data_IF_174166602708
#
_entry.id   IF_174166602708
#
_cell.length_a   1.000
_cell.length_b   1.000
_cell.length_c   1.000
_cell.angle_alpha   90.00
_cell.angle_beta   90.00
_cell.angle_gamma   90.00
#
_symmetry.space_group_name_H-M   'P 1'
#
loop_
_entity.id
_entity.type
_entity.pdbx_description
1 polymer ?
#
# COMPACT_ATOMS: atom_id res chain seq x y z
N UNK A 1 -16.31 -49.57 24.09
CA UNK A 1 -15.12 -49.26 24.05
C UNK A 1 -15.12 -48.54 22.98
N UNK A 2 -15.59 -48.79 21.58
CA UNK A 2 -15.30 -47.31 20.50
C UNK A 2 -15.67 -45.97 20.86
N UNK A 3 -17.24 -46.30 21.80
CA UNK A 3 -17.44 -44.62 21.52
C UNK A 3 -16.78 -44.19 22.87
N UNK A 4 -16.60 -44.74 24.19
CA UNK A 4 -15.22 -44.08 24.92
C UNK A 4 -13.72 -43.60 24.51
N UNK A 5 -13.64 -44.76 23.67
CA UNK A 5 -12.69 -44.18 22.87
C UNK A 5 -12.44 -42.91 22.34
N UNK A 6 -13.47 -42.58 21.34
CA UNK A 6 -14.03 -41.65 20.81
C UNK A 6 -14.04 -40.22 21.87
N UNK A 7 -15.03 -40.38 22.64
CA UNK A 7 -15.13 -39.47 23.90
C UNK A 7 -13.70 -39.02 24.45
N UNK A 8 -13.03 -39.83 25.38
CA UNK A 8 -11.71 -39.70 25.85
C UNK A 8 -10.90 -39.07 24.65
N UNK A 9 -10.65 -38.59 23.14
CA UNK A 9 -9.94 -38.22 22.30
C UNK A 9 -10.74 -37.27 21.85
N UNK A 10 -11.60 -37.17 21.90
CA UNK A 10 -12.73 -35.59 21.97
C UNK A 10 -11.92 -34.62 23.05
N UNK A 11 -12.27 -35.33 24.45
CA UNK A 11 -11.79 -34.19 25.42
C UNK A 11 -10.78 -34.23 25.57
N UNK A 12 -9.21 -35.19 25.16
CA UNK A 12 -8.05 -34.66 25.33
C UNK A 12 -7.79 -33.80 24.02
N UNK A 13 -8.38 -33.97 22.67
CA UNK A 13 -8.09 -32.75 22.00
C UNK A 13 -8.58 -31.63 22.40
N UNK A 14 -9.75 -31.20 22.91
CA UNK A 14 -10.44 -30.01 23.31
C UNK A 14 -9.15 -29.35 24.58
N UNK A 15 -8.72 -30.11 25.74
CA UNK A 15 -7.72 -29.88 26.69
C UNK A 15 -7.10 -29.49 26.02
N UNK A 16 -5.97 -29.66 25.18
CA UNK A 16 -5.14 -29.32 24.04
C UNK A 16 -5.24 -28.27 23.30
N UNK A 17 -6.65 -28.29 23.03
CA UNK A 17 -6.44 -26.91 22.41
C UNK A 17 -6.97 -26.09 23.22
N UNK A 18 -7.48 -26.12 24.45
CA UNK A 18 -7.34 -24.90 25.72
C UNK A 18 -6.20 -24.84 26.29
N UNK A 19 -5.02 -25.37 26.04
CA UNK A 19 -3.74 -24.72 26.03
C UNK A 19 -3.03 -24.19 24.94
N UNK A 20 -3.37 -23.97 23.88
CA UNK A 20 -2.74 -23.43 23.06
C UNK A 20 -3.96 -21.77 23.05
N UNK A 21 -5.20 -22.01 23.39
CA UNK A 21 -5.88 -20.79 23.30
C UNK A 21 -5.14 -19.79 24.64
N UNK A 22 -4.75 -20.42 25.83
CA UNK A 22 -3.64 -19.91 27.14
C UNK A 22 -2.33 -18.92 26.46
N UNK A 23 -1.95 -19.24 25.50
CA UNK A 23 -0.55 -18.76 24.45
C UNK A 23 -1.32 -17.87 23.16
N UNK A 24 -2.67 -17.54 23.03
CA UNK A 24 -2.96 -17.31 21.93
C UNK A 24 -2.73 -17.76 20.69
N UNK A 25 -2.35 -19.07 20.54
CA UNK A 25 -1.73 -19.81 19.37
C UNK A 25 -2.63 -20.55 19.15
N UNK A 26 -4.01 -19.42 18.22
CA UNK A 26 -5.09 -19.88 17.62
C UNK A 26 -5.35 -20.65 16.41
N UNK A 27 -3.61 -20.84 15.95
CA UNK A 27 -3.78 -21.48 14.80
C UNK A 27 -3.48 -22.68 14.71
N UNK A 28 -2.83 -23.27 15.81
CA UNK A 28 -2.59 -24.77 16.48
C UNK A 28 -3.80 -25.09 17.38
N UNK A 29 -4.65 -24.41 17.80
CA UNK A 29 -6.10 -24.54 18.76
C UNK A 29 -6.87 -25.20 17.71
N UNK A 30 -6.99 -24.23 16.78
CA UNK A 30 -7.94 -24.58 15.51
C UNK A 30 -7.59 -26.03 14.68
N UNK A 31 -6.39 -26.42 14.34
CA UNK A 31 -5.79 -27.15 13.82
C UNK A 31 -5.97 -28.55 14.46
N UNK A 32 -5.85 -28.36 15.68
CA UNK A 32 -6.16 -29.63 17.00
C UNK A 32 -7.67 -29.98 16.78
N UNK A 33 -8.51 -29.20 16.63
CA UNK A 33 -10.27 -29.43 16.43
C UNK A 33 -9.99 -30.49 15.19
N UNK A 34 -9.49 -29.29 14.25
CA UNK A 34 -10.15 -29.88 12.87
C UNK A 34 -9.44 -31.50 12.84
N UNK A 35 -8.22 -31.41 13.28
CA UNK A 35 -7.47 -32.89 13.40
C UNK A 35 -8.59 -34.06 14.35
N UNK A 36 -9.61 -33.38 15.18
CA UNK A 36 -10.16 -34.41 16.22
C UNK A 36 -11.25 -34.29 15.45
N UNK A 37 -12.19 -33.23 14.86
CA UNK A 37 -13.51 -33.56 14.02
C UNK A 37 -12.51 -34.74 12.62
N UNK A 38 -11.68 -34.91 12.06
CA UNK A 38 -11.51 -35.48 10.63
C UNK A 38 -11.36 -37.41 11.27
N UNK A 39 -11.10 -37.73 12.48
CA UNK A 39 -10.94 -38.57 13.20
C UNK A 39 -12.18 -39.40 13.44
N UNK A 40 -12.91 -38.59 14.72
CA UNK A 40 -14.12 -38.48 15.70
C UNK A 40 -15.14 -37.82 14.70
N UNK A 41 -15.30 -37.76 13.94
CA UNK A 41 -16.43 -36.74 13.10
C UNK A 41 -17.30 -35.92 13.42
N UNK A 42 -18.51 -35.09 13.36
CA UNK A 42 -19.03 -33.86 13.05
C UNK A 42 -19.39 -34.40 15.34
N UNK A 43 -18.85 -33.17 15.41
CA UNK A 43 -19.57 -32.56 17.21
C UNK A 43 -19.76 -31.47 16.89
N UNK A 44 -21.02 -31.51 18.05
CA UNK A 44 -21.71 -29.65 18.36
C UNK A 44 -20.36 -29.07 19.20
N UNK A 45 -19.66 -29.52 19.96
CA UNK A 45 -18.52 -28.70 21.17
C UNK A 45 -17.35 -28.72 20.41
N UNK A 46 -17.02 -29.64 19.37
CA UNK A 46 -15.80 -29.86 18.55
C UNK A 46 -16.01 -28.33 17.23
N UNK A 47 -17.00 -28.44 16.54
CA UNK A 47 -18.35 -27.25 15.97
C UNK A 47 -17.67 -25.94 16.56
N UNK A 48 -18.25 -25.32 17.58
CA UNK A 48 -18.00 -24.63 18.52
C UNK A 48 -16.82 -23.84 18.26
N UNK A 49 -15.97 -24.91 19.31
CA UNK A 49 -14.41 -24.64 19.20
C UNK A 49 -13.89 -24.08 17.98
N UNK A 50 -13.96 -25.27 16.92
CA UNK A 50 -13.27 -24.64 15.40
C UNK A 50 -13.64 -23.58 14.92
N UNK A 51 -14.86 -23.15 15.35
CA UNK A 51 -15.57 -21.74 14.76
C UNK A 51 -15.03 -20.76 15.42
N UNK A 52 -14.61 -20.71 17.10
CA UNK A 52 -14.27 -19.70 17.74
C UNK A 52 -12.90 -19.59 17.37
N UNK A 53 -12.39 -20.48 17.54
CA UNK A 53 -10.85 -20.51 16.99
C UNK A 53 -10.11 -19.75 15.53
N UNK A 54 -10.98 -20.15 14.59
CA UNK A 54 -10.91 -19.37 13.59
C UNK A 54 -10.90 -18.17 13.32
N UNK A 55 -11.82 -17.90 14.10
CA UNK A 55 -12.56 -16.48 14.14
C UNK A 55 -10.61 -15.90 15.11
N UNK A 56 -10.95 -16.02 16.29
CA UNK A 56 -9.28 -15.48 16.86
C UNK A 56 -8.17 -15.63 16.33
N UNK A 57 -8.27 -16.87 15.45
CA UNK A 57 -6.75 -16.32 14.46
C UNK A 57 -7.02 -15.56 13.80
N UNK A 58 -8.20 -15.79 12.97
CA UNK A 58 -8.70 -14.58 11.18
C UNK A 58 -8.37 -13.26 12.34
N UNK A 59 -8.83 -12.77 13.31
CA UNK A 59 -9.01 -11.61 14.28
C UNK A 59 -7.32 -10.91 14.80
N UNK A 60 -6.61 -11.67 14.95
CA UNK A 60 -4.96 -11.42 15.20
C UNK A 60 -4.52 -11.71 14.37
N UNK A 61 -4.74 -11.96 13.14
CA UNK A 61 -4.18 -11.95 11.47
C UNK A 61 -4.21 -10.41 11.04
N UNK A 62 -5.50 -10.00 11.00
CA UNK A 62 -5.85 -8.87 11.07
C UNK A 62 -5.27 -7.57 11.74
N UNK A 63 -4.99 -7.77 12.55
CA UNK A 63 -4.53 -7.03 13.55
C UNK A 63 -2.91 -7.00 13.38
N UNK A 64 -2.78 -7.93 12.93
CA UNK A 64 -1.02 -7.60 12.97
C UNK A 64 -1.19 -7.24 11.23
N UNK A 65 -2.04 -7.48 10.42
CA UNK A 65 -2.15 -6.79 9.07
C UNK A 65 -1.95 -5.10 9.31
N UNK A 66 -3.00 -5.05 10.12
CA UNK A 66 -3.07 -3.67 10.67
C UNK A 66 -1.79 -2.72 11.02
N UNK A 67 -1.27 -3.35 11.82
CA UNK A 67 0.30 -2.79 12.38
C UNK A 67 1.26 -2.78 11.25
N UNK A 68 1.09 -3.65 10.30
CA UNK A 68 1.65 -4.07 8.71
C UNK A 68 1.44 -2.31 7.67
N UNK A 69 0.51 -1.97 7.77
CA UNK A 69 -0.16 -1.14 7.22
C UNK A 69 0.26 0.02 7.30
N UNK A 70 0.24 -0.13 8.40
CA UNK A 70 0.15 1.46 9.56
C UNK A 70 2.33 1.77 8.92
N UNK A 71 2.89 0.49 9.08
CA UNK A 71 4.62 0.65 9.02
C UNK A 71 4.40 0.82 7.73
N UNK A 72 3.29 0.60 6.42
CA UNK A 72 3.80 1.04 5.25
C UNK A 72 4.57 -0.54 4.55
N UNK A 73 4.40 -1.41 5.43
CA UNK A 73 5.04 -2.63 5.04
C UNK A 73 3.80 -3.88 3.93
N UNK A 74 3.27 -2.97 2.86
CA UNK A 74 2.18 -3.55 2.30
C UNK A 74 2.61 -4.79 1.83
N UNK A 75 3.76 -5.27 1.73
CA UNK A 75 4.01 -6.73 0.93
C UNK A 75 4.32 -7.55 2.24
N UNK A 76 4.33 -7.47 3.43
CA UNK A 76 4.43 -8.02 4.95
C UNK A 76 3.33 -8.16 4.99
N UNK A 77 2.32 -7.55 5.05
CA UNK A 77 0.81 -7.58 4.88
C UNK A 77 0.31 -8.51 4.13
N UNK A 78 0.69 -8.60 2.88
CA UNK A 78 0.03 -9.12 1.80
C UNK A 78 0.35 -10.99 2.15
N UNK A 79 1.98 -10.91 2.42
CA UNK A 79 2.18 -12.35 2.70
C UNK A 79 1.55 -12.89 4.06
N UNK A 80 1.40 -11.89 4.97
CA UNK A 80 0.77 -12.45 6.29
C UNK A 80 -0.89 -13.06 6.14
N UNK A 81 -1.33 -12.17 5.43
CA UNK A 81 -2.55 -12.37 5.04
C UNK A 81 -3.17 -14.00 3.86
N UNK A 82 -2.17 -13.79 2.76
CA UNK A 82 -2.32 -15.33 2.20
C UNK A 82 -1.31 -15.97 2.84
N UNK A 83 -0.74 -16.41 3.89
CA UNK A 83 -0.38 -17.60 4.24
C UNK A 83 -1.59 -17.96 5.49
N UNK A 84 -2.78 -17.03 5.90
CA UNK A 84 -3.84 -17.02 6.77
C UNK A 84 -4.91 -17.83 5.95
N UNK A 85 -4.87 -17.26 4.59
CA UNK A 85 -5.87 -17.58 3.38
C UNK A 85 -5.99 -18.66 3.06
N UNK A 86 -4.59 -19.11 3.56
CA UNK A 86 -4.41 -21.07 3.16
C UNK A 86 -4.46 -21.75 4.00
N UNK A 87 -4.46 -21.62 5.70
CA UNK A 87 -5.17 -22.23 6.73
C UNK A 87 -6.73 -22.16 6.75
N UNK A 88 -7.09 -20.76 6.37
CA UNK A 88 -8.53 -20.58 6.33
C UNK A 88 -9.61 -19.90 4.91
N UNK A 89 -9.39 -20.94 4.04
CA UNK A 89 -10.00 -20.29 2.85
C UNK A 89 -11.27 -19.99 3.20
N UNK A 90 -11.51 -18.78 1.80
CA UNK A 90 -12.56 -18.21 1.58
C UNK A 90 -13.03 -17.15 3.57
N UNK A 91 -12.47 -17.15 3.98
CA UNK A 91 -12.70 -16.77 5.60
C UNK A 91 -13.06 -14.89 5.20
N UNK A 92 -13.98 -14.70 5.60
CA UNK A 92 -14.46 -13.25 4.93
C UNK A 92 -13.57 -11.85 5.64
N UNK A 93 -13.27 -12.24 6.80
CA UNK A 93 -11.92 -11.06 7.86
C UNK A 93 -10.72 -10.58 7.08
N UNK A 94 -10.29 -11.70 6.72
CA UNK A 94 -9.18 -11.91 6.12
C UNK A 94 -9.26 -11.54 4.61
N UNK A 95 -10.16 -12.19 3.79
CA UNK A 95 -10.07 -11.43 2.49
C UNK A 95 -10.86 -10.06 2.51
N UNK A 96 -11.54 -9.48 3.73
CA UNK A 96 -11.75 -7.91 3.45
C UNK A 96 -10.21 -7.27 3.96
N UNK A 97 -9.53 -7.66 4.52
CA UNK A 97 -8.48 -7.57 5.17
C UNK A 97 -7.52 -7.69 3.79
N UNK A 98 -7.33 -8.44 2.77
CA UNK A 98 -6.92 -8.63 1.69
C UNK A 98 -6.89 -7.44 0.84
N UNK A 99 -8.23 -6.96 0.58
CA UNK A 99 -9.10 -5.91 -0.10
C UNK A 99 -8.30 -5.24 0.11
N UNK A 100 -8.59 -4.51 1.54
CA UNK A 100 -7.90 -3.39 2.34
C UNK A 100 -6.27 -3.24 1.65
N UNK A 101 -5.48 -4.23 1.95
CA UNK A 101 -4.03 -4.16 1.82
C UNK A 101 -3.84 -3.52 0.04
N UNK A 102 -4.54 -4.31 -0.68
CA UNK A 102 -4.74 -3.71 -2.17
C UNK A 102 -4.88 -2.38 -2.02
N UNK A 103 -6.15 -1.95 -1.96
CA UNK A 103 -6.46 -0.73 -2.02
C UNK A 103 -5.78 0.31 -0.97
N UNK A 104 -4.95 -0.49 -0.26
CA UNK A 104 -3.76 0.76 0.09
C UNK A 104 -2.73 0.94 -0.19
N UNK A 105 -2.12 -0.08 -0.73
CA UNK A 105 -1.23 -0.05 -1.83
C UNK A 105 -0.36 1.02 -2.55
N UNK A 106 0.29 2.03 -2.52
CA UNK A 106 1.03 3.39 -4.03
C UNK A 106 0.45 2.41 -4.94
N UNK A 107 0.50 3.53 -5.97
CA UNK A 107 0.17 3.11 -7.39
C UNK A 107 0.81 3.94 -7.85
N UNK A 108 1.78 3.80 -9.17
CA UNK A 108 2.41 4.63 -9.60
C UNK A 108 1.77 5.59 -10.50
N UNK A 109 2.48 6.92 -10.40
CA UNK A 109 1.69 7.44 -11.21
C UNK A 109 1.63 7.29 -13.09
N UNK A 110 3.10 7.04 -13.12
CA UNK A 110 3.31 6.57 -14.64
C UNK A 110 2.51 5.38 -15.00
N UNK A 111 2.05 4.50 -14.36
CA UNK A 111 0.94 2.96 -14.64
C UNK A 111 -0.45 3.93 -14.57
N UNK A 112 -0.86 5.06 -14.45
CA UNK A 112 -2.06 5.36 -14.99
C UNK A 112 -2.41 5.86 -16.34
N UNK A 113 -3.54 6.10 -16.88
CA UNK A 113 -3.21 6.41 -18.58
C UNK A 113 -4.00 7.72 -18.03
N UNK A 114 -2.64 8.52 -18.88
CA UNK A 114 -3.02 10.14 -19.00
C UNK A 114 -4.11 10.95 -19.73
N UNK A 115 -4.73 11.60 -19.38
CA UNK A 115 -5.92 12.08 -20.35
C UNK A 115 -5.26 13.47 -21.27
N UNK A 116 -4.68 14.09 -20.62
CA UNK A 116 -4.37 15.14 -21.22
C UNK A 116 -2.60 15.55 -20.78
N UNK A 117 -1.88 16.01 -21.74
CA UNK A 117 -0.42 16.32 -21.38
C UNK A 117 0.40 15.30 -21.63
N UNK A 118 1.03 15.30 -20.35
CA UNK A 118 1.80 13.85 -19.68
C UNK A 118 3.49 14.65 -19.38
N UNK A 119 4.17 13.27 -19.27
CA UNK A 119 5.26 13.29 -18.69
C UNK A 119 6.31 12.35 -19.95
N UNK A 120 7.28 12.53 -19.53
CA UNK A 120 8.78 11.82 -20.02
C UNK A 120 9.35 10.61 -18.94
N UNK A 121 8.71 9.51 -18.91
CA UNK A 121 8.91 8.95 -17.77
C UNK A 121 10.13 7.98 -18.27
N UNK A 122 11.20 7.87 -16.88
CA UNK A 122 12.53 7.55 -17.11
C UNK A 122 13.14 7.77 -18.43
N UNK A 123 12.94 8.62 -19.42
CA UNK A 123 13.91 8.96 -20.51
C UNK A 123 15.08 9.51 -20.09
N UNK A 124 15.54 10.32 -19.30
CA UNK A 124 17.35 11.05 -18.84
C UNK A 124 17.53 9.96 -17.41
N UNK A 125 18.35 9.39 -17.20
CA UNK A 125 19.07 9.71 -15.94
C UNK A 125 18.96 11.04 -14.72
N UNK A 126 18.09 10.73 -13.60
CA UNK A 126 18.05 12.13 -13.08
C UNK A 126 19.02 12.40 -12.33
N UNK A 127 19.83 13.42 -12.11
CA UNK A 127 20.91 13.79 -11.67
C UNK A 127 20.75 15.27 -11.10
N UNK A 128 21.01 15.73 -9.45
CA UNK A 128 20.69 16.55 -8.89
C UNK A 128 21.97 17.12 -8.98
N UNK A 129 22.42 18.87 -9.08
CA UNK A 129 23.64 19.49 -9.01
C UNK A 129 24.41 19.28 -7.95
N UNK A 130 24.12 18.59 -6.80
CA UNK A 130 25.27 18.07 -5.80
C UNK A 130 25.26 16.66 -6.18
N UNK A 131 24.92 15.78 -7.32
CA UNK A 131 25.48 14.54 -7.46
C UNK A 131 24.70 13.33 -7.25
N UNK A 132 24.22 13.71 -6.43
CA UNK A 132 22.94 12.04 -6.36
C UNK A 132 22.39 12.05 -7.33
N UNK A 133 22.12 10.72 -7.87
CA UNK A 133 21.55 9.96 -8.29
C UNK A 133 20.51 9.05 -7.91
N UNK A 134 19.05 10.16 -9.02
CA UNK A 134 17.96 9.10 -8.81
C UNK A 134 17.51 7.83 -9.62
N UNK A 135 18.42 7.19 -10.40
CA UNK A 135 17.98 6.19 -11.33
C UNK A 135 17.00 4.65 -10.39
N UNK A 136 17.83 5.07 -9.22
CA UNK A 136 16.84 4.05 -8.65
C UNK A 136 15.82 3.85 -7.95
N UNK A 137 15.07 5.58 -8.43
CA UNK A 137 13.38 6.14 -8.19
C UNK A 137 12.68 5.13 -8.51
N UNK A 138 11.58 4.74 -8.10
CA UNK A 138 10.57 4.21 -8.58
C UNK A 138 10.09 4.43 -10.01
N UNK A 139 9.88 5.70 -10.22
CA UNK A 139 9.77 6.32 -11.45
C UNK A 139 9.94 7.65 -11.07
N UNK A 140 10.40 8.74 -11.85
CA UNK A 140 11.31 9.75 -12.40
C UNK A 140 10.80 9.82 -13.68
N UNK A 141 10.48 11.76 -13.77
CA UNK A 141 9.80 12.06 -15.00
C UNK A 141 11.34 13.66 -15.15
N UNK A 142 12.35 13.95 -15.54
CA UNK A 142 12.98 15.53 -15.84
C UNK A 142 12.02 16.14 -16.59
N UNK A 143 11.86 17.16 -16.45
CA UNK A 143 10.91 18.50 -16.64
C UNK A 143 11.42 19.55 -16.63
N UNK A 144 11.40 20.21 -17.97
CA UNK A 144 12.10 21.92 -18.33
C UNK A 144 13.57 21.92 -19.47
N UNK A 145 13.83 21.25 -19.75
CA UNK A 145 14.95 20.97 -20.75
C UNK A 145 14.49 21.16 -22.22
N UNK A 146 13.93 22.16 -22.51
CA UNK A 146 13.95 22.91 -23.69
C UNK A 146 14.36 24.27 -23.73
N UNK A 147 15.28 25.02 -24.66
CA UNK A 147 15.68 25.93 -25.45
C UNK A 147 14.94 26.89 -25.37
N UNK A 148 13.37 26.40 -25.66
CA UNK A 148 12.18 27.21 -26.52
C UNK A 148 11.16 27.51 -25.90
N UNK A 149 10.76 27.15 -24.78
CA UNK A 149 9.81 27.43 -24.15
C UNK A 149 9.42 27.79 -22.61
N UNK A 150 9.57 28.40 -21.77
CA UNK A 150 8.88 29.26 -20.82
C UNK A 150 7.39 28.24 -21.02
N UNK A 151 7.58 26.85 -20.78
CA UNK A 151 6.46 26.24 -20.43
C UNK A 151 5.85 25.56 -19.33
N UNK A 152 4.61 25.98 -18.99
CA UNK A 152 3.85 25.40 -18.18
C UNK A 152 3.76 23.54 -18.77
N UNK A 153 4.27 23.25 -17.60
CA UNK A 153 4.34 21.62 -18.28
C UNK A 153 2.43 20.72 -17.82
N UNK A 154 2.03 19.97 -17.78
CA UNK A 154 1.15 19.40 -17.25
C UNK A 154 0.83 18.17 -17.63
N UNK A 155 -0.05 17.75 -17.07
CA UNK A 155 -0.46 16.02 -16.76
C UNK A 155 -1.45 16.07 -16.37
N UNK A 156 -3.05 15.28 -16.53
CA UNK A 156 -3.98 15.00 -16.19
C UNK A 156 -4.03 13.76 -16.00
N UNK A 157 -4.77 13.14 -15.02
CA UNK A 157 -5.18 11.52 -15.26
C UNK A 157 -6.98 11.65 -14.39
N UNK A 158 -7.20 10.83 -14.65
CA UNK A 158 -8.71 10.24 -14.27
C UNK A 158 -8.37 9.51 -13.31
N UNK A 159 -8.62 9.44 -11.98
CA UNK A 159 -8.26 8.90 -10.87
C UNK A 159 -9.77 8.00 -9.89
N UNK A 160 -10.78 8.15 -10.48
CA UNK A 160 -12.12 8.10 -10.34
C UNK A 160 -12.37 7.80 -8.67
N UNK A 161 -11.90 8.84 -7.84
CA UNK A 161 -11.95 8.58 -6.65
C UNK A 161 -11.45 7.40 -6.07
N UNK A 162 -10.67 6.98 -6.24
CA UNK A 162 -9.42 5.84 -5.82
C UNK A 162 -8.34 6.16 -5.09
N UNK A 163 -7.79 6.97 -4.70
CA UNK A 163 -6.89 7.85 -4.37
C UNK A 163 -7.19 8.55 -3.12
N UNK A 164 -7.10 8.54 -1.56
CA UNK A 164 -6.93 9.63 -1.07
C UNK A 164 -5.49 10.99 -1.23
N UNK A 165 -4.32 10.73 -1.50
CA UNK A 165 -3.49 11.54 -1.53
C UNK A 165 -2.31 10.85 -2.85
N UNK A 166 -1.85 12.08 -3.52
CA UNK A 166 -0.80 11.89 -3.99
C UNK A 166 0.67 12.29 -3.19
N UNK A 167 2.09 11.92 -3.25
CA UNK A 167 3.07 11.91 -2.31
C UNK A 167 4.30 12.07 -4.09
N UNK A 168 5.16 12.98 -3.71
CA UNK A 168 6.38 12.68 -4.67
C UNK A 168 7.04 13.93 -4.17
N UNK A 169 8.89 13.90 -4.86
CA UNK A 169 9.87 14.47 -4.93
C UNK A 169 10.17 15.28 -5.82
N UNK A 170 10.53 16.61 -5.52
CA UNK A 170 10.65 17.36 -6.10
C UNK A 170 12.82 17.81 -6.14
N UNK A 171 12.78 17.45 -6.74
CA UNK A 171 14.70 18.10 -7.33
C UNK A 171 15.12 18.98 -8.06
N UNK A 172 16.04 19.81 -7.94
CA UNK A 172 16.27 20.48 -9.21
C UNK A 172 17.43 19.10 -10.03
N UNK A 173 17.21 19.62 -11.51
CA UNK A 173 18.19 19.11 -12.05
C UNK A 173 19.38 19.34 -12.22
N UNK A 174 20.36 18.34 -12.38
CA UNK A 174 21.87 18.66 -12.79
C UNK A 174 22.46 20.13 -13.46
N UNK A 175 21.58 20.24 -14.55
CA UNK A 175 21.64 21.08 -15.44
C UNK A 175 20.62 22.52 -15.57
N UNK A 176 20.18 22.40 -14.76
CA UNK A 176 18.97 23.88 -13.82
C UNK A 176 20.08 25.19 -13.74
N UNK A 177 19.69 26.20 -14.99
CA UNK A 177 20.53 27.55 -15.09
C UNK A 177 20.51 27.83 -13.52
N UNK A 178 21.62 28.97 -12.95
CA UNK A 178 21.51 29.81 -11.81
C UNK A 178 20.68 30.42 -11.18
N UNK A 179 20.02 30.54 -12.35
CA UNK A 179 18.76 31.58 -11.79
C UNK A 179 17.09 30.83 -12.32
N UNK A 180 17.29 29.50 -12.66
CA UNK A 180 16.35 28.89 -12.78
C UNK A 180 15.71 28.43 -11.22
N UNK A 181 14.33 28.10 -11.64
CA UNK A 181 13.23 27.69 -10.42
C UNK A 181 12.33 27.44 -10.62
N UNK A 182 11.27 26.40 -10.06
CA UNK A 182 10.06 25.86 -10.68
C UNK A 182 9.47 25.54 -9.28
N UNK A 183 7.98 25.30 -9.69
CA UNK A 183 7.44 24.49 -8.55
C UNK A 183 6.32 23.75 -8.81
N UNK A 184 5.72 22.72 -8.50
CA UNK A 184 4.52 21.97 -8.74
C UNK A 184 3.19 22.24 -8.30
N UNK A 185 1.72 22.26 -8.77
CA UNK A 185 1.20 23.02 -8.34
C UNK A 185 -0.21 21.64 -8.71
N UNK A 186 -1.09 20.99 -7.96
CA UNK A 186 -1.91 19.92 -7.85
C UNK A 186 -3.02 20.40 -7.23
N UNK A 187 -3.57 20.00 -8.30
CA UNK A 187 -5.33 20.30 -8.64
C UNK A 187 -5.96 18.77 -8.44
N UNK A 188 -7.07 19.14 -7.96
CA UNK A 188 -8.43 18.10 -7.62
C UNK A 188 -9.69 18.34 -8.24
N UNK A 189 -9.95 17.70 -8.74
CA UNK A 189 -11.00 18.39 -9.83
C UNK A 189 -11.05 20.20 -10.06
N UNK A 190 -10.25 20.12 -10.54
CA UNK A 190 -9.95 21.39 -11.12
C UNK A 190 -9.83 22.66 -10.11
N UNK A 191 -9.58 22.14 -8.59
CA UNK A 191 -9.25 23.07 -7.67
C UNK A 191 -7.72 23.00 -6.74
N UNK A 192 -7.11 24.01 -6.98
CA UNK A 192 -5.96 24.12 -6.26
C UNK A 192 -6.04 23.31 -5.23
N UNK A 193 -4.99 22.26 -4.73
CA UNK A 193 -5.07 21.75 -3.39
C UNK A 193 -3.96 21.65 -2.69
N UNK A 194 -3.02 21.88 -3.32
CA UNK A 194 -1.41 21.76 -2.83
C UNK A 194 -0.57 22.53 -4.37
N UNK A 195 0.64 23.70 -3.39
CA UNK A 195 1.71 24.23 -4.50
C UNK A 195 2.88 23.74 -3.60
N UNK A 196 3.87 23.43 -4.29
CA UNK A 196 5.32 22.93 -3.54
C UNK A 196 5.90 24.27 -3.45
N UNK A 197 6.96 23.97 -2.70
CA UNK A 197 7.87 25.03 -2.55
C UNK A 197 8.09 25.32 -3.49
N UNK A 198 9.06 26.32 -3.80
CA UNK A 198 10.02 27.03 -5.30
C UNK A 198 11.25 26.08 -5.07
N UNK A 199 11.92 25.14 -5.66
CA UNK A 199 13.14 24.49 -6.19
C UNK A 199 13.95 25.36 -7.23
N UNK A 200 15.13 25.30 -6.86
CA UNK A 200 16.28 26.40 -7.80
C UNK A 200 17.65 25.37 -7.17
N UNK A 201 18.75 25.24 -8.20
CA UNK A 201 20.02 24.94 -8.50
C UNK A 201 20.43 24.48 -6.66
N UNK A 202 20.39 25.21 -5.49
CA UNK A 202 20.85 25.06 -4.63
C UNK A 202 19.50 24.45 -3.60
N UNK A 203 18.59 24.32 -4.04
CA UNK A 203 17.53 23.41 -2.96
C UNK A 203 17.61 21.85 -2.80
N UNK A 204 17.59 21.06 -1.67
CA UNK A 204 17.67 20.21 -1.41
C UNK A 204 16.18 19.20 -1.84
N UNK A 205 16.87 18.09 -2.12
CA UNK A 205 15.44 17.07 -2.00
C UNK A 205 14.26 17.99 -1.49
N UNK A 206 12.84 17.92 -1.88
CA UNK A 206 11.62 18.70 -1.09
C UNK A 206 10.72 17.03 -1.27
N UNK A 207 9.87 16.44 -0.27
CA UNK A 207 8.83 15.49 -0.77
C UNK A 207 7.65 16.52 -0.46
N UNK A 208 6.69 16.29 -1.45
CA UNK A 208 5.40 16.97 -1.40
C UNK A 208 4.28 16.08 -1.37
N UNK A 209 3.33 16.39 -0.69
CA UNK A 209 2.33 15.64 -0.14
C UNK A 209 0.74 16.38 -0.40
N UNK A 210 -0.18 15.90 -1.56
CA UNK A 210 -1.57 16.53 -1.45
C UNK A 210 -2.73 15.54 -1.01
N UNK A 211 -3.42 15.83 -0.79
CA UNK A 211 -4.84 15.49 -0.10
C UNK A 211 -5.62 15.95 -1.58
N UNK A 212 -5.97 14.58 -2.20
CA UNK A 212 -6.94 14.72 -3.25
C UNK A 212 -8.16 13.50 -2.91
N UNK A 213 -8.65 13.50 -2.09
CA UNK A 213 -9.81 12.52 -1.60
C UNK A 213 -10.90 12.67 -2.17
N UNK A 214 -11.79 12.13 -3.38
CA UNK A 214 -12.79 12.19 -3.78
C UNK A 214 -12.91 12.83 -4.77
N UNK A 215 -11.51 13.01 -5.12
CA UNK A 215 -11.56 13.83 -6.44
C UNK A 215 -11.85 12.06 -7.98
N UNK A 216 -12.62 13.31 -8.86
CA UNK A 216 -12.05 12.18 -10.27
C UNK A 216 -11.26 12.58 -10.80
N UNK A 217 -10.56 13.91 -10.57
CA UNK A 217 -9.60 14.34 -11.52
C UNK A 217 -8.20 14.77 -10.80
N UNK A 218 -7.21 14.31 -11.30
CA UNK A 218 -6.04 14.71 -10.67
C UNK A 218 -4.96 15.22 -11.92
N UNK A 219 -4.63 16.44 -11.72
CA UNK A 219 -4.00 17.58 -12.36
C UNK A 219 -2.42 18.02 -11.92
N UNK A 220 -1.83 18.26 -12.06
CA UNK A 220 0.04 18.26 -11.95
C UNK A 220 0.29 19.46 -12.87
N UNK A 221 0.94 20.78 -12.50
CA UNK A 221 1.44 21.73 -13.42
C UNK A 221 2.62 21.97 -12.87
N UNK A 222 3.71 21.96 -13.57
CA UNK A 222 4.81 22.42 -13.64
C UNK A 222 5.17 23.55 -14.12
N UNK A 223 5.42 24.94 -12.71
CA UNK A 223 5.58 26.32 -13.67
C UNK A 223 7.10 26.10 -13.39
N UNK A 224 8.19 26.81 -14.33
CA UNK A 224 9.19 27.25 -14.46
C UNK A 224 9.10 28.53 -14.41
N UNK A 225 9.70 29.14 -13.46
CA UNK A 225 9.99 30.74 -13.32
C UNK A 225 11.77 30.76 -13.48
N UNK A 226 11.80 32.47 -13.78
CA UNK A 226 13.15 32.82 -13.76
C UNK A 226 14.31 31.81 -14.58
N UNK A 227 14.97 32.53 -16.04
CA UNK A 227 15.60 31.41 -16.35
C UNK A 227 15.59 30.21 -16.59
N UNK A 228 14.65 29.94 -17.74
CA UNK A 228 14.64 28.60 -18.11
C UNK A 228 16.40 27.75 -17.93
N UNK A 229 16.42 26.42 -17.62
CA UNK A 229 16.95 25.21 -17.92
C UNK A 229 17.76 25.54 -19.05
#
# INVERSE_FOLDING_TARGET
>A
KTAEYTESYKSAALETAAQYEKTSDYLNAYKTIQTAMDLVGSDSSLNVKLSLYAQNYASAVAAQADEKIAAKDFAGARTLLTNALKELPGNATLTAKMTQVSSSQPVSLSTLSVLNGGWDWNATAPEDPFGNDYSDAVNYAVLGDNWYSWQNYSAEYRIYKNYSSITFDLVPYKNISTDGTGYVQVYADDVLVQTSPVVGQKTDQITVTADITGADYLKLELHLKDGGV
#
